data_IF_051824129022
#
_entry.id   IF_051824129022
#
_cell.length_a   1.000
_cell.length_b   1.000
_cell.length_c   1.000
_cell.angle_alpha   90.00
_cell.angle_beta   90.00
_cell.angle_gamma   90.00
#
_symmetry.space_group_name_H-M   'P 1'
#
loop_
_entity.id
_entity.type
_entity.pdbx_description
1 polymer ?
#
# COMPACT_ATOMS: atom_id res chain seq x y z
N UNK A 1 -45.76 36.79 20.87
CA UNK A 1 -45.72 35.08 21.38
C UNK A 1 -45.22 34.32 20.28
N UNK A 2 -43.95 33.99 19.34
CA UNK A 2 -42.79 33.08 20.20
C UNK A 2 -41.41 33.62 19.22
N UNK A 3 -40.72 34.42 19.59
CA UNK A 3 -38.92 34.70 18.92
C UNK A 3 -38.70 32.95 19.65
N UNK A 4 -38.24 32.24 18.33
CA UNK A 4 -36.78 31.32 18.37
C UNK A 4 -35.88 31.44 17.63
N UNK A 5 -35.21 32.82 18.35
CA UNK A 5 -33.58 32.67 17.83
C UNK A 5 -32.95 31.46 18.09
N UNK A 6 -32.66 30.82 17.62
CA UNK A 6 -31.05 29.78 18.08
C UNK A 6 -30.41 29.93 16.75
N UNK A 7 -29.29 30.54 16.73
CA UNK A 7 -28.14 30.39 16.27
C UNK A 7 -27.50 29.08 15.37
N UNK A 8 -27.65 28.29 14.69
CA UNK A 8 -27.21 27.44 14.56
C UNK A 8 -24.89 27.48 14.55
N UNK A 9 -24.41 26.73 15.17
CA UNK A 9 -23.13 27.04 15.19
C UNK A 9 -22.33 26.99 13.86
N UNK A 10 -22.22 27.83 13.35
CA UNK A 10 -21.14 27.34 12.10
C UNK A 10 -20.28 26.12 12.20
N UNK A 11 -20.94 25.05 11.49
CA UNK A 11 -20.47 23.50 11.17
C UNK A 11 -18.65 24.42 10.43
N UNK A 12 -17.66 24.67 10.60
CA UNK A 12 -16.60 24.76 10.28
C UNK A 12 -15.70 24.79 11.90
N UNK A 13 -14.71 23.25 11.12
CA UNK A 13 -13.98 22.93 11.86
C UNK A 13 -14.68 21.31 12.47
N UNK A 14 -14.30 20.37 11.59
CA UNK A 14 -14.45 18.99 11.77
C UNK A 14 -13.74 18.03 10.76
N UNK A 15 -12.89 18.26 11.34
CA UNK A 15 -11.33 17.24 10.17
C UNK A 15 -11.37 15.87 10.57
N UNK A 16 -12.94 15.46 10.57
CA UNK A 16 -13.18 14.46 11.49
C UNK A 16 -13.19 12.84 10.66
N UNK A 17 -12.43 12.97 9.48
CA UNK A 17 -12.25 12.13 8.61
C UNK A 17 -10.41 11.73 8.73
N UNK A 18 -9.93 10.49 9.15
CA UNK A 18 -8.45 10.19 8.61
C UNK A 18 -7.40 10.34 9.82
N UNK A 19 -7.54 11.39 10.85
CA UNK A 19 -7.18 11.19 12.48
C UNK A 19 -7.91 9.89 13.17
N UNK A 20 -7.24 8.79 13.11
CA UNK A 20 -7.24 8.12 14.14
C UNK A 20 -6.99 8.59 15.44
N UNK A 21 -8.40 8.69 16.15
CA UNK A 21 -8.87 9.97 17.38
C UNK A 21 -7.62 8.98 18.14
N UNK A 22 -6.70 10.40 19.23
CA UNK A 22 -6.00 10.36 20.05
C UNK A 22 -5.96 9.44 21.61
N UNK A 23 -7.49 9.04 21.61
CA UNK A 23 -8.37 7.94 22.29
C UNK A 23 -7.73 6.55 21.67
N UNK A 24 -7.37 6.44 20.81
CA UNK A 24 -7.00 4.75 20.35
C UNK A 24 -5.33 4.41 20.37
N UNK A 25 -4.62 5.61 20.52
CA UNK A 25 -2.96 5.70 20.82
C UNK A 25 -2.69 5.66 22.40
N UNK A 26 -3.86 5.69 23.31
CA UNK A 26 -4.02 5.93 24.54
C UNK A 26 -4.48 4.31 24.94
N UNK A 27 -4.45 3.82 24.15
CA UNK A 27 -4.55 2.13 24.28
C UNK A 27 -3.56 0.90 23.80
N UNK A 28 -3.06 1.94 23.01
CA UNK A 28 -1.42 1.37 22.34
C UNK A 28 -0.03 1.93 23.13
N UNK A 29 -0.33 3.03 24.65
CA UNK A 29 0.45 3.08 24.79
C UNK A 29 1.46 2.26 25.55
N UNK A 30 0.85 0.92 26.28
CA UNK A 30 1.67 0.27 27.18
C UNK A 30 2.77 -0.85 26.32
N UNK A 31 2.66 -0.59 24.63
CA UNK A 31 3.40 -1.07 23.73
C UNK A 31 4.28 -0.62 22.38
N UNK A 32 3.95 0.97 22.57
CA UNK A 32 4.27 1.96 21.27
C UNK A 32 4.88 2.79 22.20
N UNK A 33 6.16 3.08 21.69
CA UNK A 33 6.94 4.49 22.61
C UNK A 33 7.13 5.06 21.17
N UNK A 34 6.73 6.14 21.22
CA UNK A 34 7.01 7.59 20.55
C UNK A 34 7.86 8.37 20.51
N UNK A 35 9.19 8.76 20.01
CA UNK A 35 9.98 9.89 20.23
C UNK A 35 9.33 11.41 20.25
N UNK A 36 9.34 12.07 21.02
CA UNK A 36 8.38 13.51 21.60
C UNK A 36 8.92 14.53 20.21
N UNK A 37 10.14 14.27 19.44
CA UNK A 37 9.61 15.05 18.49
C UNK A 37 8.61 14.40 17.29
N UNK A 38 8.70 13.37 17.00
CA UNK A 38 7.65 12.77 16.29
C UNK A 38 6.54 12.75 16.97
N UNK A 39 6.05 12.59 18.12
CA UNK A 39 4.95 13.25 18.72
C UNK A 39 4.28 14.30 18.60
N UNK A 40 5.38 15.67 18.75
CA UNK A 40 5.04 16.85 18.50
C UNK A 40 4.49 16.88 16.98
N UNK A 41 5.39 16.13 15.95
CA UNK A 41 4.78 16.73 14.40
C UNK A 41 3.82 16.06 14.09
N UNK A 42 3.42 14.93 14.67
CA UNK A 42 1.98 14.29 14.78
C UNK A 42 0.81 15.03 14.97
N UNK A 43 1.46 15.70 16.13
CA UNK A 43 0.02 16.28 16.93
C UNK A 43 -0.43 17.80 16.24
N UNK A 44 0.91 18.11 15.71
CA UNK A 44 1.03 19.90 14.79
C UNK A 44 0.07 19.46 13.85
N UNK A 45 0.08 20.31 13.09
CA UNK A 45 -0.86 20.53 11.48
C UNK A 45 0.50 20.52 11.06
N UNK A 46 2.01 20.17 10.88
CA UNK A 46 2.78 20.84 10.02
C UNK A 46 3.86 20.11 10.24
N UNK A 47 3.87 18.85 11.02
CA UNK A 47 4.73 17.68 11.01
C UNK A 47 4.82 16.99 9.99
N UNK A 48 6.42 17.09 9.40
CA UNK A 48 6.68 16.38 8.19
C UNK A 48 7.58 14.88 8.52
N UNK A 49 6.92 14.00 8.80
CA UNK A 49 7.35 12.46 9.32
C UNK A 49 7.81 11.63 7.94
N UNK A 50 8.83 11.05 8.39
CA UNK A 50 9.21 9.85 7.41
C UNK A 50 9.94 8.68 8.08
N UNK A 51 9.10 7.63 8.24
CA UNK A 51 9.36 6.61 8.58
C UNK A 51 10.39 5.86 8.02
N UNK A 52 11.07 4.93 9.27
CA UNK A 52 12.28 4.06 8.29
C UNK A 52 12.35 2.68 8.90
N UNK A 53 12.77 1.71 8.37
CA UNK A 53 12.61 -0.12 8.38
C UNK A 53 13.77 -0.08 9.47
N UNK A 54 13.78 -1.24 10.54
CA UNK A 54 14.65 -1.31 10.83
C UNK A 54 15.76 -2.87 10.49
N UNK A 55 14.28 -3.62 9.84
CA UNK A 55 15.30 -5.07 8.76
C UNK A 55 16.67 -5.07 7.88
N UNK A 56 16.14 -3.52 7.33
CA UNK A 56 17.32 -3.34 6.43
C UNK A 56 19.07 -3.28 7.26
N UNK A 57 18.92 -2.89 8.94
CA UNK A 57 19.90 -2.85 9.79
C UNK A 57 20.25 -3.75 10.05
N UNK A 58 18.86 -5.08 10.27
CA UNK A 58 18.99 -6.15 11.26
C UNK A 58 19.96 -7.13 10.24
N UNK A 59 18.98 -7.28 9.30
CA UNK A 59 19.31 -8.21 8.50
C UNK A 59 19.82 -7.92 7.21
N UNK A 60 19.56 -6.75 6.76
CA UNK A 60 20.06 -6.24 5.32
C UNK A 60 21.43 -5.73 4.80
N UNK A 61 22.15 -5.72 5.94
CA UNK A 61 23.66 -4.71 5.73
C UNK A 61 24.52 -5.56 6.64
N UNK A 62 25.55 -5.80 6.55
CA UNK A 62 26.43 -6.03 7.06
C UNK A 62 27.14 -5.10 8.17
N UNK A 63 27.49 -5.13 9.28
CA UNK A 63 28.44 -3.80 10.21
C UNK A 63 29.79 -3.82 9.84
N UNK A 64 29.62 -2.59 9.97
CA UNK A 64 29.29 -1.20 10.95
C UNK A 64 28.49 -0.54 9.46
N UNK A 65 28.34 -1.10 7.68
CA UNK A 65 27.37 -0.63 7.27
C UNK A 65 26.03 -0.02 7.46
N UNK A 66 25.39 -1.42 7.67
CA UNK A 66 24.60 -1.30 8.52
C UNK A 66 23.77 -0.16 9.67
N UNK A 67 24.80 0.11 10.63
CA UNK A 67 24.67 1.29 11.27
C UNK A 67 24.95 2.68 10.67
N UNK A 68 26.14 2.78 10.01
CA UNK A 68 26.55 3.78 9.54
C UNK A 68 25.31 4.18 8.51
N UNK A 69 24.96 3.59 7.60
CA UNK A 69 24.03 3.79 6.51
C UNK A 69 22.63 4.09 7.17
N UNK A 70 22.26 3.71 8.22
CA UNK A 70 20.85 4.17 9.53
C UNK A 70 20.66 5.75 9.81
N UNK A 71 22.51 5.92 10.55
CA UNK A 71 22.76 7.13 10.84
C UNK A 71 22.20 8.31 9.82
N UNK A 72 23.33 7.73 8.91
CA UNK A 72 23.26 8.88 7.83
C UNK A 72 21.88 8.98 6.54
N UNK A 73 21.00 8.19 6.71
CA UNK A 73 19.91 8.23 6.16
C UNK A 73 19.07 9.10 6.86
N UNK A 74 18.79 8.75 8.60
CA UNK A 74 18.40 9.67 9.29
C UNK A 74 18.46 11.38 9.26
N UNK A 75 20.04 11.36 9.01
CA UNK A 75 20.77 12.47 8.68
C UNK A 75 20.38 13.27 7.44
N UNK A 76 19.89 12.29 6.43
CA UNK A 76 18.99 13.33 5.59
C UNK A 76 18.05 13.65 5.29
N UNK A 77 17.05 12.51 6.12
CA UNK A 77 15.68 13.21 6.24
C UNK A 77 15.60 14.51 7.02
N UNK A 78 16.56 14.75 8.13
CA UNK A 78 16.73 15.81 9.02
C UNK A 78 17.23 17.08 7.75
N UNK A 79 18.34 17.00 7.06
CA UNK A 79 18.45 18.38 6.04
C UNK A 79 17.77 18.16 5.34
N UNK A 80 16.76 17.33 4.86
CA UNK A 80 15.27 17.66 4.05
C UNK A 80 14.44 18.61 4.75
N UNK A 81 14.51 18.48 6.04
CA UNK A 81 13.33 19.47 6.91
C UNK A 81 12.49 18.40 7.10
N UNK A 82 12.57 17.03 7.26
CA UNK A 82 11.19 16.24 7.84
C UNK A 82 12.59 15.51 9.06
N UNK A 83 11.33 15.03 9.18
CA UNK A 83 11.68 14.21 11.08
C UNK A 83 11.87 12.57 10.65
N UNK A 84 13.09 11.88 10.76
CA UNK A 84 13.24 10.61 10.57
C UNK A 84 12.16 9.75 12.21
N UNK A 85 11.52 9.00 11.69
CA UNK A 85 11.30 7.68 12.79
C UNK A 85 11.54 6.49 12.15
N UNK A 86 12.69 6.20 12.19
CA UNK A 86 13.27 4.33 12.49
C UNK A 86 12.33 3.78 13.71
N UNK A 87 11.87 3.00 13.01
CA UNK A 87 11.04 1.86 13.75
C UNK A 87 11.24 0.64 13.50
N UNK A 88 11.80 0.18 15.67
CA UNK A 88 11.79 -1.35 15.08
C UNK A 88 11.11 -1.51 16.73
N UNK A 89 11.20 -2.96 17.02
CA UNK A 89 11.14 -3.49 18.62
C UNK A 89 12.45 -3.60 19.24
N UNK A 90 12.48 -2.72 20.58
CA UNK A 90 13.35 -3.14 21.09
C UNK A 90 12.80 -3.90 22.59
N UNK A 91 13.41 -4.29 22.95
CA UNK A 91 13.24 -5.60 24.38
C UNK A 91 11.07 -5.77 24.64
N UNK A 92 10.63 -5.98 23.46
CA UNK A 92 9.25 -6.11 23.95
C UNK A 92 8.13 -4.72 22.99
N UNK A 93 8.90 -3.48 22.95
CA UNK A 93 8.26 -2.24 22.76
C UNK A 93 8.52 -1.64 21.49
N UNK A 94 7.60 -1.04 20.65
CA UNK A 94 7.98 -0.31 19.38
C UNK A 94 8.32 0.57 19.94
N UNK A 95 9.30 0.87 19.09
CA UNK A 95 10.24 2.16 19.02
C UNK A 95 9.22 2.70 17.63
N UNK A 96 8.88 4.16 17.62
CA UNK A 96 8.79 4.91 16.80
C UNK A 96 9.52 5.77 17.10
N UNK A 97 11.06 6.50 16.10
CA UNK A 97 11.95 6.63 16.16
C UNK A 97 12.96 6.47 17.45
N UNK A 98 13.83 5.54 17.31
CA UNK A 98 15.00 5.18 17.72
C UNK A 98 15.82 5.63 18.03
N UNK A 99 16.10 5.97 19.34
CA UNK A 99 17.97 6.16 19.90
C UNK A 99 19.22 5.91 18.98
N UNK A 100 20.09 6.80 19.15
CA UNK A 100 21.39 6.03 18.29
C UNK A 100 22.19 4.78 19.23
N UNK A 101 21.76 4.75 20.30
CA UNK A 101 22.05 3.59 21.47
C UNK A 101 21.27 2.54 20.94
N UNK A 102 20.05 2.82 20.40
CA UNK A 102 19.06 1.31 20.27
C UNK A 102 19.63 1.27 19.08
N UNK A 103 19.75 2.15 17.83
CA UNK A 103 19.86 1.81 16.65
C UNK A 103 21.48 0.93 16.51
N UNK A 104 23.11 1.45 17.65
CA UNK A 104 23.69 0.59 17.85
C UNK A 104 23.91 -0.50 18.20
N UNK A 105 22.46 -0.84 18.85
CA UNK A 105 22.23 -2.10 19.61
C UNK A 105 21.94 -3.16 18.51
N UNK A 106 20.31 -2.98 18.05
CA UNK A 106 20.01 -3.53 17.14
C UNK A 106 20.93 -3.82 15.79
N UNK A 107 21.98 -3.09 15.46
CA UNK A 107 22.85 -3.21 14.99
C UNK A 107 23.95 -4.72 14.47
N UNK A 108 24.10 -4.62 15.69
CA UNK A 108 24.86 -5.81 16.38
C UNK A 108 24.06 -6.94 17.07
N UNK A 109 23.27 -7.14 17.31
CA UNK A 109 22.03 -7.55 18.11
C UNK A 109 21.97 -9.03 17.21
N UNK A 110 21.59 -10.07 17.33
CA UNK A 110 20.61 -11.20 16.83
C UNK A 110 19.26 -10.82 16.82
N UNK A 111 18.64 -10.70 16.18
CA UNK A 111 16.92 -10.24 16.57
C UNK A 111 16.29 -10.51 15.24
N UNK A 112 14.70 -10.78 15.73
CA UNK A 112 13.91 -11.31 14.90
C UNK A 112 13.58 -10.08 13.68
N UNK A 113 13.54 -11.21 12.44
CA UNK A 113 13.21 -10.40 11.72
C UNK A 113 11.67 -10.20 11.51
N UNK A 114 11.02 -9.16 11.11
CA UNK A 114 9.75 -9.21 12.03
C UNK A 114 8.63 -8.44 10.88
N UNK A 115 7.97 -9.10 10.32
CA UNK A 115 6.78 -8.85 9.84
C UNK A 115 5.58 -8.85 10.75
N UNK A 116 4.24 -8.58 9.53
CA UNK A 116 2.97 -8.36 10.58
C UNK A 116 2.46 -9.69 11.22
N UNK A 117 3.11 -10.58 10.88
CA UNK A 117 2.37 -12.21 11.65
C UNK A 117 3.70 -12.21 13.01
N UNK A 118 4.79 -11.81 13.11
CA UNK A 118 5.34 -11.90 14.06
C UNK A 118 5.51 -10.87 15.49
N UNK A 119 4.96 -9.58 15.29
CA UNK A 119 4.46 -8.49 15.83
C UNK A 119 3.88 -8.81 17.28
N UNK A 120 2.66 -10.03 17.24
CA UNK A 120 2.58 -10.10 18.05
C UNK A 120 3.42 -10.93 19.39
N UNK A 121 4.10 -11.60 18.52
CA UNK A 121 4.91 -13.11 19.49
C UNK A 121 5.96 -12.34 20.24
N UNK A 122 6.61 -11.46 19.38
CA UNK A 122 8.10 -10.29 19.71
C UNK A 122 7.18 -9.49 20.77
N UNK A 123 6.68 -9.09 20.81
CA UNK A 123 5.96 -7.73 21.89
C UNK A 123 5.63 -9.03 22.91
N UNK A 124 4.76 -9.76 22.70
CA UNK A 124 4.20 -10.25 24.19
C UNK A 124 5.58 -11.35 25.07
N UNK A 125 6.90 -11.75 24.24
CA UNK A 125 7.66 -12.42 24.61
C UNK A 125 8.81 -11.42 25.22
N UNK A 126 8.78 -10.18 24.99
CA UNK A 126 9.61 -8.60 25.17
C UNK A 126 10.84 -9.17 24.85
N UNK A 127 10.79 -9.79 22.81
CA UNK A 127 12.26 -9.66 22.32
C UNK A 127 12.28 -8.40 21.66
N UNK A 128 13.61 -7.99 21.07
CA UNK A 128 13.97 -7.75 19.98
C UNK A 128 13.66 -7.97 18.35
N UNK A 129 13.27 -7.04 17.42
CA UNK A 129 12.95 -7.14 15.97
C UNK A 129 13.58 -6.22 15.03
N UNK A 130 13.63 -6.45 14.05
CA UNK A 130 13.57 -5.40 12.95
C UNK A 130 12.63 -5.62 12.29
N UNK A 131 12.01 -4.54 11.96
CA UNK A 131 10.60 -4.43 11.58
C UNK A 131 10.90 -4.66 9.61
N UNK A 132 10.15 -5.38 9.19
CA UNK A 132 10.32 -5.12 7.44
C UNK A 132 9.22 -4.52 7.46
N UNK A 133 9.64 -4.06 5.98
CA UNK A 133 7.99 -2.81 5.05
C UNK A 133 7.04 -3.48 5.54
N UNK A 134 6.10 -4.38 5.69
CA UNK A 134 5.11 -4.75 6.34
C UNK A 134 4.90 -4.70 8.00
N UNK A 135 5.86 -4.62 8.77
CA UNK A 135 5.71 -4.21 9.99
C UNK A 135 5.85 -3.34 10.26
N UNK A 136 6.60 -1.76 9.12
CA UNK A 136 6.88 -0.79 9.36
C UNK A 136 5.91 -0.36 8.90
N UNK A 137 5.40 -0.39 7.88
CA UNK A 137 4.05 -0.20 7.06
C UNK A 137 2.45 0.09 8.43
N UNK A 138 2.28 -1.17 8.64
CA UNK A 138 1.12 -1.27 9.73
C UNK A 138 1.60 -0.37 10.89
N UNK A 139 2.96 0.17 11.66
CA UNK A 139 3.07 0.64 12.76
C UNK A 139 2.93 2.39 12.38
N UNK A 140 3.44 2.40 11.35
CA UNK A 140 3.20 4.13 10.71
C UNK A 140 1.96 4.13 10.78
N UNK A 141 1.25 3.60 10.04
CA UNK A 141 -1.06 3.71 10.06
C UNK A 141 -1.09 3.58 11.57
N UNK A 142 -0.66 2.64 12.47
CA UNK A 142 -0.97 2.88 13.69
C UNK A 142 -1.12 4.07 14.40
N UNK A 143 0.58 4.82 14.21
CA UNK A 143 0.46 6.41 14.66
C UNK A 143 0.27 7.76 13.65
N UNK A 144 0.04 7.05 12.35
CA UNK A 144 -0.17 8.26 11.67
C UNK A 144 0.36 8.74 10.72
N UNK A 145 1.47 8.07 10.27
CA UNK A 145 2.57 8.89 9.84
C UNK A 145 2.22 8.14 8.17
N UNK A 146 2.37 9.05 7.30
CA UNK A 146 2.08 8.65 5.89
C UNK A 146 2.91 8.31 5.04
N UNK A 147 4.07 9.13 5.18
CA UNK A 147 5.43 8.46 4.42
C UNK A 147 6.51 7.46 4.81
N UNK A 148 7.02 6.40 4.10
CA UNK A 148 7.56 5.28 4.30
C UNK A 148 9.35 5.61 3.10
N UNK A 149 10.31 5.58 3.68
CA UNK A 149 11.33 5.09 3.10
C UNK A 149 11.93 3.72 2.90
N UNK A 150 12.19 3.40 2.43
CA UNK A 150 13.00 2.09 2.18
C UNK A 150 14.18 1.60 1.03
N UNK A 151 15.25 0.43 0.66
CA UNK A 151 15.83 0.35 -0.41
C UNK A 151 14.86 -0.27 -1.28
N UNK A 152 14.14 -1.24 -1.14
CA UNK A 152 13.40 -2.06 -1.93
C UNK A 152 12.23 -2.52 -1.02
N UNK A 153 11.12 -3.19 -1.40
CA UNK A 153 9.68 -3.63 -1.20
C UNK A 153 10.56 -4.89 -1.56
N UNK A 154 9.80 -6.14 -0.59
CA UNK A 154 9.69 -7.34 -0.68
C UNK A 154 8.28 -7.66 -1.96
N UNK A 155 8.05 -8.58 -2.83
CA UNK A 155 7.74 -8.91 -3.74
C UNK A 155 7.16 -10.04 -3.68
N UNK A 156 6.79 -10.91 -5.52
CA UNK A 156 6.19 -12.12 -5.89
C UNK A 156 7.94 -12.78 -5.94
N UNK A 157 8.21 -13.76 -5.06
CA UNK A 157 9.13 -14.66 -5.49
C UNK A 157 9.16 -15.15 -7.16
N UNK A 158 10.31 -15.18 -7.66
CA UNK A 158 10.73 -15.87 -8.56
C UNK A 158 10.02 -17.61 -8.60
N UNK A 159 9.55 -18.08 -9.91
CA UNK A 159 8.36 -19.19 -9.13
C UNK A 159 7.02 -19.20 -8.24
N UNK A 160 6.90 -17.96 -8.03
CA UNK A 160 6.10 -17.90 -7.02
C UNK A 160 4.12 -18.03 -7.73
N UNK A 161 4.40 -18.57 -8.84
CA UNK A 161 2.95 -18.94 -9.33
C UNK A 161 2.79 -20.46 -8.76
N UNK A 162 3.69 -21.07 -8.51
CA UNK A 162 3.69 -22.42 -7.95
C UNK A 162 4.21 -22.45 -6.62
N UNK A 163 4.83 -21.88 -6.23
CA UNK A 163 5.20 -22.04 -4.72
C UNK A 163 4.63 -21.05 -3.71
N UNK A 164 3.74 -20.12 -4.36
CA UNK A 164 2.99 -19.35 -3.77
C UNK A 164 3.65 -17.81 -2.10
N UNK A 165 5.38 -18.43 -2.93
CA UNK A 165 6.57 -17.23 -2.05
C UNK A 165 5.87 -15.51 -2.30
N UNK A 166 5.26 -15.28 -1.88
CA UNK A 166 4.77 -13.97 -1.89
C UNK A 166 4.89 -13.37 -0.48
N UNK A 167 5.39 -11.75 -0.64
CA UNK A 167 5.85 -11.15 0.56
C UNK A 167 4.33 -10.88 1.22
N UNK A 168 4.21 -10.52 2.25
CA UNK A 168 3.13 -9.71 3.01
C UNK A 168 3.12 -8.21 2.70
N UNK A 169 4.33 -7.56 2.47
CA UNK A 169 3.96 -6.04 2.43
C UNK A 169 3.32 -5.86 0.72
N UNK A 170 2.83 -6.61 0.22
CA UNK A 170 2.15 -6.07 -1.12
C UNK A 170 0.71 -6.34 -0.66
N UNK A 171 0.14 -7.18 0.75
CA UNK A 171 -0.74 -7.01 1.48
C UNK A 171 -1.33 -5.93 2.30
N UNK A 172 0.23 -5.58 2.89
CA UNK A 172 0.08 -4.75 3.77
C UNK A 172 0.29 -3.04 2.30
N UNK A 173 0.48 -3.22 1.61
CA UNK A 173 0.30 -1.98 0.97
C UNK A 173 -0.95 -1.86 0.29
N UNK A 174 -1.73 -2.97 0.43
CA UNK A 174 -3.50 -2.83 -0.14
C UNK A 174 -4.13 -2.43 0.72
N UNK A 175 -3.92 -2.73 2.24
CA UNK A 175 -4.98 -2.06 3.25
C UNK A 175 -4.32 -0.77 4.18
N UNK A 176 -2.81 -0.56 3.94
CA UNK A 176 -2.11 0.51 4.72
C UNK A 176 -2.10 2.13 4.15
N UNK A 177 -2.88 2.81 3.95
CA UNK A 177 -2.83 4.40 3.33
C UNK A 177 -1.40 5.25 3.84
N UNK A 178 0.03 4.42 3.35
CA UNK A 178 1.16 4.99 3.55
C UNK A 178 2.02 4.96 2.27
N UNK A 179 2.53 5.81 1.83
CA UNK A 179 3.40 6.15 0.66
C UNK A 179 4.68 5.28 0.65
N UNK A 180 5.05 4.31 0.02
CA UNK A 180 6.51 3.52 0.19
C UNK A 180 7.21 4.21 -0.80
N UNK A 181 8.30 4.79 -0.27
CA UNK A 181 9.48 5.67 -1.32
C UNK A 181 10.28 4.29 -1.29
N UNK A 182 10.75 4.19 -2.51
CA UNK A 182 11.75 2.52 -2.19
C UNK A 182 12.51 2.93 -4.36
N UNK A 183 13.80 2.23 -4.43
CA UNK A 183 13.92 1.85 -5.88
C UNK A 183 13.29 0.77 -6.48
N UNK A 184 11.62 0.47 -6.06
CA UNK A 184 11.04 -0.58 -6.75
C UNK A 184 11.37 -1.74 -6.10
N UNK A 185 11.33 -2.70 -6.90
CA UNK A 185 11.25 -4.49 -5.81
C UNK A 185 12.26 -4.80 -5.74
N UNK A 186 13.17 -5.39 -4.55
CA UNK A 186 14.17 -6.19 -4.71
C UNK A 186 14.65 -7.01 -6.14
N UNK A 187 15.51 -6.75 -6.76
CA UNK A 187 15.88 -7.65 -7.91
C UNK A 187 15.92 -9.11 -7.90
N UNK A 188 15.98 -10.00 -6.81
CA UNK A 188 16.06 -11.06 -6.63
C UNK A 188 14.57 -11.84 -6.97
N UNK A 189 13.45 -10.79 -7.02
CA UNK A 189 11.96 -11.33 -7.14
C UNK A 189 11.60 -11.46 -9.02
N UNK A 190 10.34 -11.34 -8.85
CA UNK A 190 9.54 -11.49 -10.07
C UNK A 190 8.94 -10.05 -10.18
N UNK A 191 9.30 -8.97 -10.62
CA UNK A 191 9.00 -7.71 -10.94
C UNK A 191 7.42 -7.02 -11.50
N UNK A 192 7.57 -8.37 -12.61
CA UNK A 192 6.30 -8.15 -13.59
C UNK A 192 5.22 -8.64 -12.77
N UNK A 193 5.34 -9.77 -12.10
CA UNK A 193 4.32 -10.88 -11.50
C UNK A 193 3.62 -9.65 -9.85
N UNK A 194 4.82 -8.75 -9.33
CA UNK A 194 5.00 -8.01 -7.82
C UNK A 194 3.82 -7.32 -8.65
N UNK A 195 3.99 -6.25 -10.03
CA UNK A 195 3.32 -5.16 -10.07
C UNK A 195 1.80 -5.79 -10.49
N UNK A 196 1.46 -6.86 -10.78
CA UNK A 196 0.28 -7.48 -11.13
C UNK A 196 -0.39 -7.85 -9.94
N UNK A 197 0.09 -8.11 -9.18
CA UNK A 197 -0.27 -8.46 -7.49
C UNK A 197 -0.92 -6.69 -6.94
N UNK A 198 0.22 -6.17 -7.11
CA UNK A 198 0.20 -4.92 -6.40
C UNK A 198 -1.25 -4.35 -7.00
N UNK A 199 -1.44 -4.40 -8.27
CA UNK A 199 -2.76 -3.71 -9.22
C UNK A 199 -4.15 -4.49 -8.73
N UNK A 200 -3.94 -5.66 -8.06
CA UNK A 200 -5.07 -6.94 -7.78
C UNK A 200 -5.55 -6.23 -6.30
N UNK A 201 -4.27 -6.22 -5.19
CA UNK A 201 -4.45 -5.21 -4.35
C UNK A 201 -5.01 -3.98 -3.96
N UNK A 202 -4.86 -2.89 -5.18
CA UNK A 202 -5.66 -1.34 -5.47
C UNK A 202 -4.30 -0.64 -4.74
N UNK A 203 -3.49 -1.00 -4.85
CA UNK A 203 -2.12 -0.10 -4.64
C UNK A 203 -1.57 0.69 -5.96
N UNK A 204 -1.61 2.03 -5.68
CA UNK A 204 -1.16 2.64 -6.50
C UNK A 204 0.28 2.70 -7.06
N UNK A 205 0.43 2.40 -8.04
CA UNK A 205 2.11 2.20 -8.37
C UNK A 205 2.25 3.06 -9.48
N UNK A 206 3.86 4.23 -8.97
CA UNK A 206 4.40 5.00 -9.91
C UNK A 206 5.71 4.99 -9.99
N UNK A 207 6.28 5.89 -11.41
CA UNK A 207 8.07 6.18 -11.23
C UNK A 207 7.67 7.52 -10.64
N UNK A 208 9.51 8.02 -10.36
CA UNK A 208 9.61 8.95 -10.00
C UNK A 208 10.44 9.60 -10.57
N UNK A 209 10.17 10.56 -11.56
CA UNK A 209 11.06 11.32 -12.57
C UNK A 209 11.81 10.53 -13.88
N UNK A 210 10.55 9.80 -13.87
CA UNK A 210 10.60 8.91 -14.93
C UNK A 210 9.64 9.05 -16.04
N UNK A 211 9.68 10.05 -17.25
CA UNK A 211 8.64 9.87 -18.25
C UNK A 211 7.97 8.87 -19.09
N UNK A 212 9.31 8.19 -19.05
CA UNK A 212 8.80 6.36 -19.87
C UNK A 212 7.83 5.27 -18.99
N UNK A 213 7.30 6.06 -17.54
CA UNK A 213 7.06 4.74 -16.59
C UNK A 213 7.79 3.99 -16.60
N UNK A 214 8.86 3.49 -17.05
CA UNK A 214 10.25 2.97 -16.38
C UNK A 214 10.15 2.28 -15.12
N UNK A 215 10.28 1.37 -14.43
CA UNK A 215 9.78 0.95 -13.29
C UNK A 215 11.40 0.47 -12.67
N UNK A 216 11.96 0.65 -12.09
CA UNK A 216 13.08 0.43 -11.01
C UNK A 216 13.07 -0.66 -10.68
N UNK A 217 14.27 -1.30 -10.69
CA UNK A 217 14.99 -2.78 -10.06
C UNK A 217 15.65 -2.94 -9.42
N UNK A 218 15.54 -1.92 -8.54
CA UNK A 218 17.21 -2.10 -7.01
C UNK A 218 18.11 -1.37 -7.44
N UNK A 219 19.29 -2.64 -8.30
CA UNK A 219 20.61 -2.31 -8.20
C UNK A 219 20.27 -1.10 -9.93
N UNK A 220 19.73 -1.60 -10.45
CA UNK A 220 19.25 -1.34 -11.95
C UNK A 220 18.29 -0.06 -12.08
N UNK A 221 18.21 1.04 -12.90
CA UNK A 221 17.55 2.39 -13.24
C UNK A 221 15.90 1.44 -13.93
N UNK A 222 16.26 0.48 -14.74
CA UNK A 222 14.97 -0.01 -15.17
C UNK A 222 14.79 -1.81 -15.21
N UNK A 223 13.69 -1.95 -14.69
CA UNK A 223 13.40 -3.25 -14.57
C UNK A 223 12.60 -4.16 -16.32
N UNK A 224 12.68 -3.31 -16.91
CA UNK A 224 11.68 -4.20 -18.49
C UNK A 224 10.91 -3.92 -18.26
N UNK A 225 9.73 -3.06 -16.81
CA UNK A 225 8.65 -3.26 -16.97
C UNK A 225 7.85 -1.37 -17.03
N UNK A 226 6.72 -1.46 -16.62
CA UNK A 226 6.40 0.03 -17.02
C UNK A 226 5.48 -0.01 -15.51
N UNK A 227 5.46 1.29 -14.74
CA UNK A 227 4.54 1.91 -14.02
C UNK A 227 3.33 2.47 -14.32
N UNK A 228 2.46 2.19 -13.66
CA UNK A 228 1.15 3.08 -14.13
C UNK A 228 1.25 4.29 -14.46
N UNK A 229 1.50 4.92 -13.41
CA UNK A 229 1.93 6.19 -13.50
C UNK A 229 3.23 6.74 -13.23
N UNK A 230 3.67 8.08 -13.22
CA UNK A 230 4.67 8.48 -12.93
C UNK A 230 4.85 10.33 -12.00
N UNK A 231 5.14 10.21 -11.17
CA UNK A 231 5.21 11.87 -10.52
C UNK A 231 6.56 12.27 -11.29
N UNK A 232 6.63 13.58 -11.20
CA UNK A 232 7.18 14.29 -11.89
C UNK A 232 7.99 15.17 -10.89
N UNK A 233 7.53 15.59 -9.42
CA UNK A 233 8.20 16.41 -8.46
C UNK A 233 7.38 15.42 -7.38
N UNK A 234 7.95 15.88 -6.01
CA UNK A 234 7.62 15.36 -4.68
C UNK A 234 6.39 16.11 -4.50
N UNK A 235 6.04 17.52 -5.07
CA UNK A 235 4.34 17.97 -4.79
C UNK A 235 3.37 17.08 -5.34
N UNK A 236 3.44 16.63 -6.61
CA UNK A 236 2.50 15.64 -7.27
C UNK A 236 2.48 14.74 -6.41
N UNK A 237 3.43 13.70 -6.20
CA UNK A 237 3.15 12.72 -5.05
C UNK A 237 2.66 13.08 -3.91
N UNK A 238 2.75 14.26 -3.47
CA UNK A 238 2.63 15.09 -2.32
C UNK A 238 0.71 15.04 -2.30
N UNK A 239 0.37 15.96 -3.20
CA UNK A 239 -0.91 15.68 -4.00
C UNK A 239 -1.47 14.59 -4.04
N UNK A 240 -0.86 13.67 -4.65
CA UNK A 240 -1.80 12.22 -4.64
C UNK A 240 -2.37 11.68 -3.14
N UNK A 241 -1.14 11.50 -2.61
CA UNK A 241 -1.06 10.83 -0.78
C UNK A 241 -2.03 11.73 -0.36
N UNK A 242 -2.52 13.27 -0.84
CA UNK A 242 -3.40 13.85 0.08
C UNK A 242 -4.71 13.63 -0.05
N UNK A 243 -5.15 13.70 -1.43
CA UNK A 243 -6.27 13.18 -2.07
C UNK A 243 -6.74 11.87 -2.12
N UNK A 244 -5.59 11.07 -2.28
CA UNK A 244 -6.06 9.59 -1.11
C UNK A 244 -6.64 9.63 0.76
N UNK A 245 -5.81 10.64 0.91
CA UNK A 245 -6.98 10.67 2.48
C UNK A 245 -7.94 11.54 2.25
N UNK A 246 -7.84 12.28 1.47
CA UNK A 246 -9.15 12.91 1.18
C UNK A 246 -10.24 12.05 0.80
N UNK A 247 -10.30 11.04 0.06
CA UNK A 247 -11.14 10.28 -0.54
C UNK A 247 -11.70 8.68 0.39
N UNK A 248 -10.85 8.80 1.79
CA UNK A 248 -10.61 8.12 2.93
C UNK A 248 -10.54 6.13 2.33
N UNK A 249 -9.27 6.53 1.57
CA UNK A 249 -8.43 4.84 0.54
C UNK A 249 -8.21 4.46 1.76
N UNK A 250 -7.93 3.33 1.38
CA UNK A 250 -6.86 2.28 2.61
C UNK A 250 -5.75 1.49 2.21
N UNK A 251 -5.91 1.89 0.86
CA UNK A 251 -4.59 1.37 0.12
C UNK A 251 -3.67 2.61 0.07
N UNK A 252 -2.13 2.08 -0.10
CA UNK A 252 -1.13 3.15 0.03
C UNK A 252 -0.39 3.12 -1.34
N UNK A 253 0.44 3.69 -1.56
CA UNK A 253 1.39 3.99 -2.77
C UNK A 253 2.56 3.22 -2.55
N UNK A 254 3.10 2.90 -3.85
CA UNK A 254 4.36 2.47 -4.37
C UNK A 254 4.97 3.67 -5.01
N UNK A 255 5.81 4.27 -4.61
CA UNK A 255 7.19 5.03 -5.59
C UNK A 255 7.90 4.50 -5.99
N UNK A 256 8.28 4.33 -6.89
CA UNK A 256 9.63 3.68 -7.42
C UNK A 256 10.69 4.67 -8.14
N UNK A 257 11.71 4.78 -7.38
CA UNK A 257 12.48 5.84 -7.66
C UNK A 257 13.71 5.25 -8.11
N UNK A 258 14.40 5.36 -9.14
CA UNK A 258 15.75 5.45 -10.18
C UNK A 258 17.16 5.40 -8.92
N UNK A 259 17.71 4.31 -8.90
CA UNK A 259 19.28 4.81 -8.33
C UNK A 259 20.14 5.50 -9.01
N UNK A 260 20.63 6.52 -8.16
CA UNK A 260 21.10 7.48 -9.15
C UNK A 260 22.01 6.86 -10.39
N UNK A 261 22.23 7.74 -11.39
CA UNK A 261 23.10 6.95 -12.15
C UNK A 261 24.60 6.32 -12.17
N UNK A 262 25.44 7.31 -11.86
CA UNK A 262 27.00 6.85 -11.41
C UNK A 262 26.59 5.94 -10.24
N UNK A 263 25.62 5.42 -9.45
CA UNK A 263 25.39 4.02 -8.53
C UNK A 263 24.72 2.92 -9.04
N UNK A 264 24.42 2.91 -10.30
CA UNK A 264 23.42 2.02 -11.12
C UNK A 264 24.81 0.87 -11.44
N UNK A 265 24.16 -0.25 -11.30
CA UNK A 265 25.23 -1.40 -11.74
C UNK A 265 24.25 -2.32 -13.35
N UNK A 266 25.34 -2.68 -13.39
CA UNK A 266 24.89 -3.28 -14.95
C UNK A 266 24.11 -4.58 -14.90
N UNK A 267 22.82 -4.35 -15.80
CA UNK A 267 21.91 -5.52 -15.79
C UNK A 267 22.14 -6.67 -15.99
N UNK A 268 22.89 -6.55 -17.42
CA UNK A 268 23.62 -8.39 -17.48
C UNK A 268 24.43 -8.91 -16.26
N UNK A 269 25.23 -8.03 -15.67
CA UNK A 269 25.86 -8.43 -14.41
C UNK A 269 24.94 -8.86 -13.37
N UNK A 270 23.81 -8.01 -13.12
CA UNK A 270 23.15 -8.18 -11.68
C UNK A 270 22.39 -9.46 -12.06
N UNK A 271 21.68 -9.79 -13.00
CA UNK A 271 20.72 -11.18 -13.79
C UNK A 271 21.56 -12.16 -13.66
N UNK A 272 22.99 -12.00 -13.89
CA UNK A 272 24.08 -13.38 -13.91
C UNK A 272 24.40 -13.70 -12.09
N UNK A 273 24.60 -12.66 -11.09
CA UNK A 273 24.46 -12.89 -9.84
C UNK A 273 23.65 -13.29 -9.54
N UNK A 274 22.23 -13.02 -9.49
CA UNK A 274 21.41 -13.58 -9.23
C UNK A 274 21.01 -14.71 -9.66
N UNK A 275 20.84 -14.99 -10.97
CA UNK A 275 20.80 -16.73 -11.54
C UNK A 275 21.46 -17.24 -10.60
N UNK A 276 22.51 -17.25 -10.45
CA UNK A 276 23.97 -18.35 -9.90
C UNK A 276 23.17 -17.90 -8.20
N UNK A 277 22.96 -17.13 -7.41
CA UNK A 277 22.80 -17.19 -5.92
C UNK A 277 21.23 -18.11 -6.03
N UNK A 278 20.67 -17.84 -6.63
CA UNK A 278 19.29 -18.53 -6.56
C UNK A 278 19.63 -19.61 -6.81
N UNK A 279 20.38 -20.41 -7.76
CA UNK A 279 20.59 -22.04 -8.23
C UNK A 279 21.15 -22.11 -6.58
N UNK A 280 22.08 -21.31 -5.60
CA UNK A 280 22.84 -21.58 -4.68
C UNK A 280 21.74 -21.80 -3.66
N UNK A 281 20.67 -21.12 -3.69
CA UNK A 281 20.22 -20.98 -2.93
C UNK A 281 19.22 -22.09 -2.79
N UNK A 282 18.89 -22.59 -4.14
CA UNK A 282 17.93 -24.05 -4.33
C UNK A 282 18.70 -25.66 -3.73
N UNK A 283 20.31 -25.56 -3.96
CA UNK A 283 20.80 -26.47 -3.60
C UNK A 283 21.13 -26.61 -2.43
N UNK A 284 21.19 -25.58 -1.91
CA UNK A 284 21.43 -25.09 0.03
C UNK A 284 20.01 -25.75 0.69
N UNK A 285 18.87 -25.66 -0.14
CA UNK A 285 17.27 -25.81 0.55
C UNK A 285 17.24 -24.61 1.30
N UNK A 286 17.75 -23.53 1.12
CA UNK A 286 17.37 -22.26 1.75
C UNK A 286 15.94 -21.63 1.28
N UNK A 287 14.88 -21.86 2.19
CA UNK A 287 13.47 -21.36 2.17
C UNK A 287 12.87 -20.53 2.86
N UNK A 288 11.97 -19.31 2.41
CA UNK A 288 11.00 -18.77 3.43
C UNK A 288 11.87 -17.65 3.67
N UNK A 289 11.71 -16.98 4.52
CA UNK A 289 12.22 -16.06 5.40
C UNK A 289 14.06 -15.17 5.55
N UNK A 290 14.60 -16.68 4.95
CA UNK A 290 16.13 -16.29 4.74
C UNK A 290 16.57 -16.83 3.19
N UNK A 291 15.89 -16.49 2.30
CA UNK A 291 16.35 -16.61 0.86
C UNK A 291 16.56 -15.31 0.59
N UNK A 292 15.82 -14.02 1.08
CA UNK A 292 16.65 -12.76 0.91
C UNK A 292 17.95 -12.77 1.61
N UNK A 293 18.20 -12.37 2.65
CA UNK A 293 19.42 -12.24 3.04
C UNK A 293 20.30 -13.02 2.60
N UNK A 294 20.16 -14.55 2.25
CA UNK A 294 20.90 -15.21 1.76
C UNK A 294 21.24 -14.80 0.33
N UNK A 295 20.18 -14.56 -0.83
CA UNK A 295 20.43 -13.94 -2.29
C UNK A 295 21.46 -12.59 -1.89
N UNK A 296 21.13 -11.87 -0.78
CA UNK A 296 21.84 -10.00 -0.81
C UNK A 296 23.38 -10.59 -0.64
N UNK A 297 23.96 -11.41 0.50
CA UNK A 297 24.66 -11.93 0.54
C UNK A 297 25.47 -12.42 -0.68
N UNK A 298 25.28 -13.38 -1.01
CA UNK A 298 25.96 -14.19 -2.14
C UNK A 298 25.95 -13.16 -3.52
N UNK A 299 25.21 -11.80 -4.04
CA UNK A 299 25.22 -11.36 -4.86
C UNK A 299 26.45 -10.31 -4.08
N UNK A 300 26.71 -9.28 -3.28
CA UNK A 300 27.88 -8.66 -2.52
C UNK A 300 28.86 -9.39 -2.78
N UNK A 301 28.79 -10.80 -2.56
CA UNK A 301 30.14 -11.52 -2.86
C UNK A 301 30.41 -11.75 -3.96
N UNK A 302 29.65 -11.95 -5.39
CA UNK A 302 30.13 -12.06 -6.53
C UNK A 302 30.18 -10.89 -7.00
N UNK A 303 29.88 -9.76 -7.05
CA UNK A 303 29.98 -8.02 -7.48
C UNK A 303 30.70 -7.50 -6.20
N UNK A 304 31.94 -8.18 -5.76
CA UNK A 304 33.10 -7.62 -5.15
C UNK A 304 32.60 -6.28 -4.08
N UNK A 305 31.42 -6.68 -3.58
CA UNK A 305 31.01 -5.31 -2.60
C UNK A 305 30.42 -4.04 -3.42
N UNK A 306 30.19 -4.56 -5.05
CA UNK A 306 29.52 -2.94 -5.35
C UNK A 306 28.14 -2.92 -5.48
N UNK A 307 27.59 -4.14 -4.95
CA UNK A 307 26.07 -4.34 -4.78
C UNK A 307 25.30 -3.58 -3.64
N UNK A 308 26.39 -3.73 -2.18
CA UNK A 308 26.10 -2.73 -0.93
C UNK A 308 27.05 -1.43 -1.16
N UNK A 309 27.29 -1.01 -1.90
CA UNK A 309 27.68 0.60 -2.46
C UNK A 309 26.42 1.07 -3.10
N UNK A 310 25.76 -0.09 -4.42
CA UNK A 310 24.25 0.71 -4.43
C UNK A 310 23.66 0.75 -3.31
N UNK A 311 23.16 -0.32 -3.18
CA UNK A 311 22.13 -0.37 -1.62
C UNK A 311 22.58 0.61 -0.63
N UNK A 312 23.48 0.50 -0.51
CA UNK A 312 23.31 2.11 0.44
C UNK A 312 23.19 3.68 -0.26
N UNK A 313 23.85 3.17 -1.57
CA UNK A 313 23.13 4.77 -2.12
C UNK A 313 21.88 5.39 -2.56
N UNK A 314 21.70 4.16 -2.96
CA UNK A 314 19.36 4.13 -3.14
C UNK A 314 18.75 4.33 -2.17
N UNK A 315 18.85 3.54 -0.87
CA UNK A 315 18.12 4.21 0.46
C UNK A 315 18.61 5.66 0.83
N UNK A 316 19.83 6.08 0.93
CA UNK A 316 19.92 7.36 0.96
C UNK A 316 19.35 7.93 -0.01
N UNK A 317 19.08 8.10 -1.75
CA UNK A 317 18.19 8.72 -2.35
C UNK A 317 17.03 8.62 -1.97
N UNK A 318 16.40 7.26 -1.80
CA UNK A 318 14.52 6.79 -1.59
C UNK A 318 14.33 8.12 -0.17
N UNK A 319 15.37 7.99 0.64
CA UNK A 319 15.10 8.96 1.97
C UNK A 319 14.98 10.03 1.70
N UNK A 320 15.83 11.05 0.74
CA UNK A 320 16.21 12.10 0.09
C UNK A 320 14.57 12.68 -0.62
N UNK A 321 14.07 11.83 -0.88
CA UNK A 321 12.63 12.26 -2.01
C UNK A 321 11.75 11.34 -1.26
N UNK A 322 11.43 10.79 -0.27
CA UNK A 322 10.51 10.57 0.75
C UNK A 322 10.33 11.63 1.75
N UNK A 323 11.82 12.53 2.44
CA UNK A 323 11.70 13.75 2.92
C UNK A 323 10.84 14.96 2.15
N UNK A 324 11.25 14.93 1.14
CA UNK A 324 10.90 15.96 0.25
C UNK A 324 9.16 15.94 -0.14
N UNK A 325 9.03 14.57 -0.37
CA UNK A 325 7.12 14.13 -0.15
C UNK A 325 6.78 14.66 0.95
N UNK A 326 7.53 14.40 2.46
CA UNK A 326 6.82 14.73 3.41
C UNK A 326 6.68 15.77 3.61
N UNK A 327 7.58 16.75 3.58
CA UNK A 327 7.47 18.69 3.60
C UNK A 327 5.84 18.90 3.09
N UNK A 328 6.18 18.36 1.30
CA UNK A 328 4.94 18.97 0.99
C UNK A 328 4.04 18.68 1.13
N UNK A 329 3.69 17.65 1.50
CA UNK A 329 2.25 16.50 2.17
C UNK A 329 2.08 17.45 3.11
N UNK A 330 3.07 17.81 4.27
CA UNK A 330 2.70 18.87 5.39
C UNK A 330 2.31 20.45 4.43
N UNK A 331 2.88 20.92 3.67
CA UNK A 331 2.79 21.98 3.59
C UNK A 331 1.17 22.19 2.93
N UNK A 332 0.78 21.22 2.07
CA UNK A 332 -0.88 20.80 1.32
C UNK A 332 -1.69 20.84 2.95
N UNK A 333 -1.22 19.57 3.56
CA UNK A 333 -2.54 19.61 4.84
C UNK A 333 -2.31 20.98 5.87
N UNK A 334 -1.69 21.46 5.83
CA UNK A 334 -1.69 22.40 6.77
C UNK A 334 -1.98 24.04 6.39
N UNK A 335 -2.54 23.93 4.91
CA UNK A 335 -3.17 24.85 4.02
C UNK A 335 -2.50 26.07 3.61
N UNK A 336 -0.79 25.62 3.50
CA UNK A 336 -0.15 26.65 3.32
C UNK A 336 -0.21 26.75 1.81
N UNK A 337 -0.92 25.69 1.09
CA UNK A 337 -1.08 25.61 -0.39
C UNK A 337 -2.12 25.43 -0.92
N UNK A 338 -3.02 26.70 -1.49
CA UNK A 338 -4.07 26.49 -2.18
C UNK A 338 -3.96 25.05 -3.09
N UNK A 339 -4.96 24.61 -3.17
CA UNK A 339 -5.06 23.35 -3.60
C UNK A 339 -5.05 23.74 -5.28
N UNK A 340 -4.89 22.60 -6.32
CA UNK A 340 -5.08 23.61 -8.04
C UNK A 340 -6.84 23.46 -8.44
N UNK A 341 -7.68 23.34 -7.61
CA UNK A 341 -9.11 23.27 -7.77
C UNK A 341 -9.38 25.24 -7.11
N UNK A 342 -8.96 25.53 -6.04
CA UNK A 342 -9.06 26.97 -5.76
C UNK A 342 -8.01 27.65 -6.52
N UNK A 343 -7.18 27.54 -7.35
CA UNK A 343 -6.87 28.76 -8.54
C UNK A 343 -7.59 28.58 -9.54
N UNK A 344 -8.92 27.85 -9.84
CA UNK A 344 -9.39 28.09 -10.70
C UNK A 344 -10.88 28.90 -10.36
N UNK A 345 -11.54 28.42 -9.24
CA UNK A 345 -12.67 28.89 -8.80
C UNK A 345 -12.58 30.29 -7.34
N UNK A 346 -11.53 30.88 -8.16
CA UNK A 346 -11.56 32.39 -7.61
C UNK A 346 -12.38 33.32 -8.95
N UNK A 347 -12.89 31.91 -9.54
CA UNK A 347 -13.78 33.30 -10.74
C UNK A 347 -15.21 32.71 -10.60
N UNK A 348 -16.04 31.79 -9.91
CA UNK A 348 -17.38 31.69 -10.28
C UNK A 348 -18.05 31.69 -9.08
N UNK A 349 -18.35 32.57 -8.41
CA UNK A 349 -19.25 32.42 -7.10
C UNK A 349 -20.63 32.58 -7.42
N UNK A 350 -21.30 31.33 -6.91
CA UNK A 350 -22.38 30.54 -6.83
C UNK A 350 -22.69 29.41 -5.59
N UNK A 351 -23.05 30.28 -5.06
CA UNK A 351 -23.79 29.30 -3.53
C UNK A 351 -25.07 28.69 -3.82
N UNK A 352 -24.76 27.53 -4.03
CA UNK A 352 -25.95 26.60 -3.71
C UNK A 352 -26.67 26.13 -2.79
N UNK A 353 -27.68 26.30 -2.71
CA UNK A 353 -28.07 25.26 -1.47
C UNK A 353 -28.30 23.93 -1.65
N UNK A 354 -27.99 22.95 -0.42
CA UNK A 354 -27.94 21.69 -0.28
C UNK A 354 -29.09 21.54 0.09
N UNK A 355 -29.65 20.82 -1.26
CA UNK A 355 -31.29 19.53 -1.48
C UNK A 355 -30.54 18.48 -0.74
N UNK A 356 -30.49 17.73 0.30
CA UNK A 356 -30.71 16.55 0.74
C UNK A 356 -30.85 15.14 -0.73
N UNK A 357 -30.11 14.56 -0.46
CA UNK A 357 -30.50 13.30 -1.65
C UNK A 357 -30.53 12.33 -0.48
N UNK A 358 -31.65 11.27 -0.69
CA UNK A 358 -32.02 10.16 -0.19
C UNK A 358 -31.82 9.63 -0.86
N UNK A 359 -30.77 8.19 -0.68
CA UNK A 359 -30.62 7.60 -1.92
C UNK A 359 -31.13 5.91 -1.13
N UNK A 360 -32.73 5.71 -1.58
CA UNK A 360 -32.82 4.47 -0.99
C UNK A 360 -32.97 3.35 -2.10
N UNK A 361 -32.12 2.27 -1.44
CA UNK A 361 -32.18 0.78 -2.23
C UNK A 361 -33.42 0.44 -1.66
N UNK A 362 -34.19 -0.19 -2.73
CA UNK A 362 -35.05 -1.29 -2.80
C UNK A 362 -34.53 -3.28 -3.53
N UNK A 363 -34.51 -4.17 -2.60
CA UNK A 363 -34.38 -5.33 -2.95
C UNK A 363 -35.54 -6.04 -3.12
N UNK A 364 -36.25 -6.01 -4.53
CA UNK A 364 -37.45 -7.00 -4.83
C UNK A 364 -36.73 -8.20 -4.51
N UNK A 365 -37.54 -9.26 -3.91
CA UNK A 365 -36.60 -10.36 -4.20
C UNK A 365 -38.09 -10.62 -4.69
N UNK A 366 -38.23 -11.61 -6.04
CA UNK A 366 -39.34 -11.96 -7.05
C UNK A 366 -39.36 -13.55 -6.38
N UNK A 367 -39.85 -14.38 -5.96
CA UNK A 367 -40.09 -15.86 -5.74
C UNK A 367 -41.67 -15.84 -6.95
N UNK A 368 -41.25 -16.50 -7.67
CA UNK A 368 -42.59 -17.28 -8.66
C UNK A 368 -42.54 -18.36 -8.32
N UNK A 369 -43.76 -18.95 -7.98
CA UNK A 369 -43.97 -20.37 -7.83
C UNK A 369 -44.43 -20.59 -8.95
N UNK A 370 -45.10 -21.64 -9.60
CA UNK A 370 -45.60 -22.25 -10.78
C UNK A 370 -46.06 -23.56 -9.90
N UNK A 371 -47.35 -23.71 -9.88
CA UNK A 371 -48.50 -25.12 -10.19
C UNK A 371 -48.27 -26.06 -11.00
N UNK A 372 -48.24 -26.78 -10.60
CA UNK A 372 -47.40 -28.04 -11.31
C UNK A 372 -48.61 -28.40 -13.11
N UNK A 373 -49.89 -27.62 -12.82
CA UNK A 373 -51.18 -27.75 -13.85
C UNK A 373 -50.62 -27.06 -14.86
N UNK A 374 -50.15 -25.70 -14.80
CA UNK A 374 -49.25 -24.65 -16.00
C UNK A 374 -48.47 -24.88 -16.69
N UNK A 375 -47.33 -26.07 -16.29
CA UNK A 375 -46.54 -26.64 -17.17
C UNK A 375 -46.72 -27.09 -18.75
N UNK A 376 -47.14 -26.67 -19.86
CA UNK A 376 -47.87 -26.97 -20.70
C UNK A 376 -46.44 -27.52 -21.48
N UNK A 377 -46.26 -28.67 -21.84
CA UNK A 377 -44.78 -29.61 -22.06
C UNK A 377 -44.81 -29.39 -23.88
N UNK A 378 -44.26 -28.38 -24.37
CA UNK A 378 -44.13 -28.44 -25.71
C UNK A 378 -42.89 -28.79 -26.75
N UNK A 379 -43.25 -29.90 -27.37
CA UNK A 379 -42.04 -31.52 -27.68
C UNK A 379 -41.50 -30.46 -28.89
N UNK A 380 -40.64 -29.11 -28.33
CA UNK A 380 -40.12 -28.36 -29.25
C UNK A 380 -38.82 -27.62 -28.66
N UNK A 381 -38.00 -28.21 -28.02
CA UNK A 381 -36.93 -27.16 -27.68
C UNK A 381 -35.68 -28.27 -26.74
N UNK A 382 -34.56 -28.73 -28.11
CA UNK A 382 -33.78 -29.43 -27.31
C UNK A 382 -32.80 -28.64 -27.02
N UNK A 383 -32.74 -27.36 -25.72
CA UNK A 383 -31.78 -26.77 -25.05
C UNK A 383 -30.52 -28.33 -24.88
N UNK A 384 -29.66 -28.75 -25.26
CA UNK A 384 -28.89 -29.31 -24.95
C UNK A 384 -28.05 -28.99 -23.72
N UNK A 385 -27.65 -30.11 -22.59
CA UNK A 385 -26.86 -30.04 -21.47
C UNK A 385 -28.21 -29.66 -20.20
N UNK A 386 -28.34 -30.31 -19.55
CA UNK A 386 -27.71 -31.13 -18.08
C UNK A 386 -28.39 -32.36 -18.39
N UNK A 387 -27.88 -33.29 -18.26
CA UNK A 387 -28.26 -34.58 -17.72
C UNK A 387 -27.13 -34.64 -16.77
N UNK A 388 -26.81 -34.97 -15.45
CA UNK A 388 -27.40 -36.49 -14.97
C UNK A 388 -27.20 -36.26 -13.12
N UNK A 389 -27.98 -37.03 -12.67
CA UNK A 389 -28.61 -37.11 -11.15
C UNK A 389 -27.95 -36.63 -9.86
N UNK A 390 -29.18 -36.29 -9.42
CA UNK A 390 -29.53 -37.14 -8.24
C UNK A 390 -30.94 -37.14 -7.73
N UNK A 391 -31.19 -38.41 -7.36
CA UNK A 391 -32.60 -38.81 -6.71
C UNK A 391 -33.09 -38.22 -5.79
N UNK A 392 -34.48 -37.94 -5.43
CA UNK A 392 -35.44 -37.21 -4.47
C UNK A 392 -35.09 -37.55 -3.34
N UNK A 393 -34.71 -36.53 -2.51
CA UNK A 393 -35.27 -36.90 -0.52
C UNK A 393 -35.05 -35.77 -0.12
N UNK A 394 -35.88 -35.19 0.35
CA UNK A 394 -36.34 -35.01 1.38
C UNK A 394 -35.80 -33.42 1.89
N UNK A 395 -35.90 -32.30 2.70
CA UNK A 395 -35.84 -31.73 3.53
C UNK A 395 -34.51 -30.13 3.11
N UNK A 396 -35.74 -29.09 2.86
CA UNK A 396 -35.03 -27.56 3.26
C UNK A 396 -33.60 -27.25 3.11
N UNK A 397 -33.32 -26.45 2.42
CA UNK A 397 -32.06 -25.09 2.63
C UNK A 397 -32.15 -24.31 1.56
N UNK A 398 -31.83 -22.79 2.20
CA UNK A 398 -31.51 -21.58 1.22
C UNK A 398 -30.60 -21.94 0.34
N UNK A 399 -30.22 -22.10 -0.84
CA UNK A 399 -29.10 -21.30 -1.46
C UNK A 399 -29.50 -19.87 -1.94
N UNK A 400 -28.39 -18.90 -1.83
CA UNK A 400 -28.14 -17.87 -1.96
C UNK A 400 -27.07 -17.38 -3.05
N UNK A 401 -27.63 -16.88 -3.78
CA UNK A 401 -26.83 -16.76 -5.00
C UNK A 401 -26.34 -15.31 -4.94
N UNK A 402 -25.40 -14.26 -4.38
CA UNK A 402 -24.97 -13.55 -3.87
C UNK A 402 -23.97 -12.37 -5.34
N UNK A 403 -25.27 -11.81 -6.15
CA UNK A 403 -24.86 -11.40 -7.13
C UNK A 403 -24.67 -9.96 -6.98
N UNK A 404 -23.32 -9.52 -6.51
CA UNK A 404 -22.35 -7.90 -5.82
C UNK A 404 -22.49 -7.31 -7.10
N UNK A 405 -23.51 -6.14 -7.37
CA UNK A 405 -23.12 -5.17 -8.23
C UNK A 405 -22.22 -4.13 -7.75
N UNK A 406 -20.92 -4.07 -8.60
CA UNK A 406 -19.80 -2.99 -8.48
C UNK A 406 -20.98 -1.59 -9.17
N UNK A 407 -21.07 -0.40 -8.19
CA UNK A 407 -21.59 0.80 -8.90
C UNK A 407 -20.76 1.66 -9.17
N UNK A 408 -20.20 2.21 -9.81
CA UNK A 408 -19.34 3.73 -10.25
C UNK A 408 -20.22 4.41 -11.02
N UNK A 409 -20.27 5.60 -10.01
CA UNK A 409 -20.59 7.07 -10.72
C UNK A 409 -19.34 7.63 -11.12
N UNK A 410 -19.58 8.50 -11.76
CA UNK A 410 -18.83 9.37 -13.11
C UNK A 410 -19.80 10.33 -12.72
N UNK A 411 -19.95 11.49 -11.91
CA UNK A 411 -20.31 12.96 -12.20
C UNK A 411 -20.04 14.02 -13.44
N UNK A 412 -21.05 13.73 -14.50
CA UNK A 412 -21.42 14.98 -15.68
C UNK A 412 -20.69 14.23 -16.57
N UNK A 413 -21.17 12.92 -16.91
CA UNK A 413 -20.75 12.40 -18.18
C UNK A 413 -22.48 11.48 -17.91
N UNK A 414 -23.56 11.14 -18.90
CA UNK A 414 -24.20 10.38 -18.98
C UNK A 414 -23.95 9.29 -19.30
N UNK A 415 -23.72 8.17 -18.68
CA UNK A 415 -23.55 6.83 -18.98
C UNK A 415 -25.09 5.90 -19.33
N UNK A 416 -25.37 6.42 -20.10
CA UNK A 416 -26.96 4.86 -20.18
C UNK A 416 -26.04 4.01 -20.74
N UNK A 417 -25.58 3.04 -19.78
CA UNK A 417 -25.75 2.03 -19.72
C UNK A 417 -26.96 1.17 -19.28
N UNK A 418 -27.62 0.76 -20.75
CA UNK A 418 -28.60 0.37 -21.63
C UNK A 418 -28.79 -1.17 -20.82
N UNK A 419 -29.98 -1.27 -20.03
CA UNK A 419 -30.17 -2.96 -20.04
C UNK A 419 -30.57 -3.46 -21.23
N UNK A 420 -29.91 -3.61 -22.26
CA UNK A 420 -30.30 -4.13 -23.42
C UNK A 420 -29.50 -5.00 -23.39
N UNK A 421 -29.62 -6.55 -22.72
CA UNK A 421 -30.48 -7.84 -22.54
C UNK A 421 -31.43 -8.52 -22.04
N UNK A 422 -32.23 -7.88 -22.01
CA UNK A 422 -33.82 -8.43 -21.10
C UNK A 422 -34.84 -8.46 -21.58
N UNK A 423 -34.80 -7.39 -22.38
CA UNK A 423 -36.16 -6.81 -22.56
C UNK A 423 -36.60 -7.54 -24.11
N UNK A 424 -35.23 -7.94 -24.90
CA UNK A 424 -35.51 -9.24 -26.54
C UNK A 424 -36.13 -9.87 -26.41
N UNK A 425 -36.40 -10.18 -25.34
CA UNK A 425 -36.86 -11.94 -25.07
C UNK A 425 -38.26 -11.83 -24.40
N UNK A 426 -38.74 -10.40 -23.83
CA UNK A 426 -40.60 -10.58 -23.42
C UNK A 426 -41.14 -10.59 -24.04
N UNK A 427 -40.51 -9.34 -25.35
CA UNK A 427 -41.62 -9.23 -26.18
C UNK A 427 -42.01 -10.18 -27.04
N UNK A 428 -41.22 -11.37 -27.37
CA UNK A 428 -41.49 -12.00 -28.23
C UNK A 428 -42.40 -13.66 -27.84
N UNK A 429 -42.83 -12.86 -26.71
CA UNK A 429 -43.92 -13.79 -26.01
C UNK A 429 -45.45 -13.46 -25.65
N UNK A 430 -45.55 -12.26 -25.90
CA UNK A 430 -47.00 -11.42 -25.26
C UNK A 430 -46.93 -10.74 -27.31
N UNK A 431 -47.98 -11.17 -27.98
CA UNK A 431 -48.23 -10.85 -29.12
C UNK A 431 -48.78 -12.15 -30.05
N UNK A 432 -49.37 -12.92 -29.41
CA UNK A 432 -50.85 -13.82 -30.34
C UNK A 432 -51.71 -13.92 -29.24
N UNK A 433 -52.61 -13.18 -28.62
CA UNK A 433 -53.71 -13.65 -28.45
C UNK A 433 -54.65 -12.71 -29.13
#
# INVERSE_FOLDING_TARGET
MLRLTKSLPSLVSSNAFVRRTYADLSKLSPLVDIDPRVHEALRGSSGSVVALESTIITHGMPYPHNLETALEVEQIVRQKGAIPATIAIVDGRIKVGTTADQLARLAQSDTIKTSRRDLAYVLGKGLSGGTTVAGTLLVADMVGIRVFATGGIGGVHRGGEDSLDVSADLVELGRTPVAVVSSGVKSILDIPRTLEYLETQGVCVASYGSPERDFPAFYTRRSGSKAVYNFDSAAEAANAISVNGALGLRSGFLIGVPIPAEHALDQALMDGAIAEALAEATRQNIGGKEVTPFILAAVSKITAGKSLQSNMALIKNNASVAAEIAVELSRIESGQVKSVSERESASSGICSQRVPVVIGGSIVDTCISVLDDDLKRTPACRCKHWTDRQSASTFSSVTAVAVSPVLGIVPGRSVVATASAFEAQLDNCVENR
#
